data_IF_642574691838
#
_entry.id   IF_642574691838
#
_cell.length_a   1.000
_cell.length_b   1.000
_cell.length_c   1.000
_cell.angle_alpha   90.00
_cell.angle_beta   90.00
_cell.angle_gamma   90.00
#
_symmetry.space_group_name_H-M   'P 1'
#
loop_
_entity.id
_entity.type
_entity.pdbx_description
1 polymer ?
#
# COMPACT_ATOMS: atom_id res chain seq x y z
N UNK A 1 -11.14 -4.78 17.20
CA UNK A 1 -10.35 -3.96 17.58
C UNK A 1 -9.21 -3.92 16.78
N UNK A 2 -8.04 -4.77 17.35
CA UNK A 2 -7.03 -4.81 16.53
C UNK A 2 -6.93 -4.76 14.94
N UNK A 3 -7.84 -5.47 14.50
CA UNK A 3 -7.79 -5.34 13.20
C UNK A 3 -7.92 -4.25 12.74
N UNK A 4 -9.32 -3.17 13.12
CA UNK A 4 -9.55 -2.14 13.13
C UNK A 4 -8.59 -0.75 13.23
N UNK A 5 -7.54 -1.15 14.07
CA UNK A 5 -6.22 -0.03 14.04
C UNK A 5 -5.53 -0.54 13.46
N UNK A 6 -5.32 -1.82 13.11
CA UNK A 6 -4.42 -1.89 11.71
C UNK A 6 -4.80 -1.30 10.95
N UNK A 7 -5.94 -1.37 10.03
CA UNK A 7 -6.21 -0.71 8.94
C UNK A 7 -6.81 0.62 9.05
N UNK A 8 -7.18 0.89 9.94
CA UNK A 8 -7.00 2.62 10.11
C UNK A 8 -5.46 3.43 10.01
N UNK A 9 -4.83 3.01 10.59
CA UNK A 9 -3.44 3.28 10.47
C UNK A 9 -3.10 3.19 9.16
N UNK A 10 -2.97 1.99 8.43
CA UNK A 10 -2.70 1.87 7.02
C UNK A 10 -3.17 2.77 6.27
N UNK A 11 -4.40 2.94 6.59
CA UNK A 11 -5.29 3.77 5.54
C UNK A 11 -4.82 5.58 5.96
N UNK A 12 -4.54 6.21 7.09
CA UNK A 12 -3.88 7.45 7.45
C UNK A 12 -2.18 7.34 7.01
N UNK A 13 -1.68 5.77 6.94
CA UNK A 13 -0.22 5.52 5.72
C UNK A 13 -0.63 6.19 4.90
N UNK A 14 -1.20 5.71 3.64
CA UNK A 14 -1.62 5.57 2.50
C UNK A 14 -1.95 6.60 2.28
N UNK A 15 -3.07 7.52 3.09
CA UNK A 15 -3.24 8.57 2.48
C UNK A 15 -2.25 9.99 2.61
N UNK A 16 -1.56 9.83 3.86
CA UNK A 16 -0.31 10.69 4.19
C UNK A 16 0.48 10.41 2.96
N UNK A 17 0.78 9.20 2.59
CA UNK A 17 1.58 9.15 1.03
C UNK A 17 1.39 9.46 0.20
N UNK A 18 -0.01 9.79 -0.18
CA UNK A 18 -0.69 10.01 -1.54
C UNK A 18 -0.72 11.93 -1.22
N UNK A 19 -0.89 11.81 -0.34
CA UNK A 19 -0.28 13.86 -0.06
C UNK A 19 0.46 14.01 -0.55
N UNK A 20 1.89 13.62 0.29
CA UNK A 20 3.34 13.79 0.07
C UNK A 20 3.61 13.42 -1.50
N UNK A 21 3.08 12.39 -1.95
CA UNK A 21 3.18 12.24 -3.92
C UNK A 21 2.84 13.21 -4.72
N UNK A 22 1.50 13.45 -4.16
CA UNK A 22 0.73 14.62 -4.82
C UNK A 22 1.45 16.09 -4.80
N UNK A 23 2.11 16.26 -3.67
CA UNK A 23 3.52 17.62 -3.26
C UNK A 23 4.23 17.52 -4.03
N UNK A 24 4.88 16.55 -3.97
CA UNK A 24 5.89 16.16 -4.60
C UNK A 24 5.71 16.15 -6.27
N UNK A 25 4.61 15.91 -6.43
CA UNK A 25 4.18 16.37 -8.26
C UNK A 25 3.95 17.68 -8.15
N UNK A 26 3.20 18.08 -7.37
CA UNK A 26 2.89 19.58 -8.06
C UNK A 26 3.81 20.17 -8.10
N UNK A 27 4.88 20.50 -6.92
CA UNK A 27 6.04 21.22 -6.99
C UNK A 27 6.95 20.91 -7.71
N UNK A 28 7.18 19.35 -8.12
CA UNK A 28 7.71 18.96 -9.49
C UNK A 28 7.41 19.57 -11.05
N UNK A 29 6.20 19.61 -11.31
CA UNK A 29 4.98 20.68 -12.19
C UNK A 29 5.54 21.57 -12.40
N UNK A 30 5.82 22.29 -11.52
CA UNK A 30 6.33 23.75 -11.46
C UNK A 30 7.78 24.37 -11.36
N UNK A 31 8.49 23.29 -11.32
CA UNK A 31 10.07 23.46 -11.63
C UNK A 31 10.14 22.75 -13.35
N UNK A 32 9.15 22.01 -14.13
CA UNK A 32 9.42 21.69 -15.31
C UNK A 32 10.01 20.48 -15.30
N UNK A 33 9.95 20.03 -14.07
CA UNK A 33 10.17 17.85 -13.86
C UNK A 33 9.12 17.29 -14.25
N UNK A 34 9.59 16.34 -15.35
CA UNK A 34 8.12 15.43 -15.79
C UNK A 34 8.08 14.44 -14.24
N UNK A 35 6.88 14.62 -13.77
CA UNK A 35 6.27 13.72 -12.69
C UNK A 35 5.31 12.76 -13.34
N UNK A 36 5.04 12.45 -14.43
CA UNK A 36 4.69 11.23 -15.02
C UNK A 36 5.12 10.28 -14.94
N UNK A 37 6.36 9.75 -14.95
CA UNK A 37 6.45 8.35 -14.67
C UNK A 37 6.74 7.77 -13.26
N UNK A 38 6.61 8.92 -12.48
CA UNK A 38 6.66 8.91 -10.42
C UNK A 38 5.34 8.38 -10.61
N UNK A 39 4.37 9.22 -10.79
CA UNK A 39 2.73 9.17 -10.31
C UNK A 39 2.30 7.79 -11.19
N UNK A 40 3.13 7.16 -11.96
CA UNK A 40 2.40 6.07 -12.95
C UNK A 40 2.97 4.79 -12.14
N UNK A 41 4.15 4.74 -11.60
CA UNK A 41 5.22 3.90 -10.57
C UNK A 41 3.75 4.21 -9.22
N UNK A 42 3.86 4.97 -8.95
CA UNK A 42 3.08 5.19 -7.62
C UNK A 42 1.47 4.68 -7.69
N UNK A 43 1.26 4.71 -8.78
CA UNK A 43 -0.27 4.65 -8.85
C UNK A 43 -0.22 2.76 -9.23
N UNK A 44 0.45 2.63 -10.15
CA UNK A 44 0.94 1.24 -10.47
C UNK A 44 1.41 -0.14 -8.89
N UNK A 45 1.70 0.75 -7.75
CA UNK A 45 2.14 0.24 -6.67
C UNK A 45 0.72 -0.08 -5.56
N UNK A 46 0.26 1.09 -5.95
CA UNK A 46 -1.39 1.34 -5.17
C UNK A 46 -1.69 -0.05 -5.86
N UNK A 47 -2.17 -0.02 -7.02
CA UNK A 47 -2.94 -1.08 -8.08
C UNK A 47 -2.57 -2.27 -7.58
N UNK A 48 -1.13 -2.75 -7.60
CA UNK A 48 -0.59 -3.93 -7.63
C UNK A 48 -0.82 -4.59 -5.47
N UNK A 49 -0.73 -3.63 -5.11
CA UNK A 49 -0.82 -3.83 -3.24
C UNK A 49 -2.66 -4.02 -3.08
N UNK A 50 -3.11 -3.27 -3.90
CA UNK A 50 -4.95 -3.78 -4.09
C UNK A 50 -5.35 -5.23 -4.57
N UNK A 51 -4.62 -5.18 -5.68
CA UNK A 51 -4.77 -6.49 -6.78
C UNK A 51 -4.53 -8.05 -5.40
N UNK A 52 -2.90 -7.87 -4.82
CA UNK A 52 -2.57 -8.96 -4.52
C UNK A 52 -3.78 -9.05 -2.87
N UNK A 53 -4.22 -7.63 -2.18
CA UNK A 53 -5.27 -8.18 -1.07
C UNK A 53 -6.41 -8.54 -1.66
N UNK A 54 -6.79 -8.55 -2.92
CA UNK A 54 -7.77 -8.69 -3.19
C UNK A 54 -7.49 -10.39 -3.73
N UNK A 55 -6.58 -10.73 -4.28
CA UNK A 55 -5.86 -12.04 -4.02
C UNK A 55 -6.34 -12.95 -2.88
N UNK A 56 -5.70 -12.69 -2.60
CA UNK A 56 -5.18 -13.06 -0.67
C UNK A 56 -6.56 -13.49 -0.20
N UNK A 57 -7.84 -12.25 -0.35
CA UNK A 57 -8.83 -12.50 0.48
C UNK A 57 -9.51 -13.65 -0.44
N UNK A 58 -9.18 -14.14 -1.87
CA UNK A 58 -10.24 -15.09 -2.57
C UNK A 58 -9.35 -16.40 -2.43
N UNK A 59 -8.14 -16.58 -1.89
CA UNK A 59 -7.20 -17.94 -1.39
C UNK A 59 -7.89 -18.66 -0.72
N UNK A 60 -8.29 -19.79 -1.00
CA UNK A 60 -9.55 -21.31 -0.17
C UNK A 60 -8.77 -21.19 0.63
N UNK A 61 -7.57 -20.84 1.71
CA UNK A 61 -7.16 -21.06 3.06
C UNK A 61 -7.66 -19.92 4.29
N UNK A 62 -7.74 -18.50 2.80
CA UNK A 62 -8.27 -17.41 3.84
C UNK A 62 -9.52 -17.25 3.68
N UNK A 63 -10.36 -17.72 2.75
CA UNK A 63 -11.80 -18.07 3.17
C UNK A 63 -12.48 -18.64 4.26
N UNK A 64 -11.50 -19.75 4.34
CA UNK A 64 -11.89 -21.10 5.46
C UNK A 64 -11.47 -20.27 7.15
N UNK A 65 -11.25 -19.23 6.74
CA UNK A 65 -10.44 -18.47 8.59
C UNK A 65 -12.18 -17.92 8.76
N UNK A 66 -12.25 -17.91 9.97
CA UNK A 66 -13.27 -17.32 10.85
C UNK A 66 -12.66 -15.68 10.82
N UNK A 67 -14.25 -14.95 10.27
CA UNK A 67 -13.65 -13.34 9.86
C UNK A 67 -12.98 -12.65 11.12
N UNK A 68 -12.84 -12.55 11.92
CA UNK A 68 -12.06 -12.00 12.83
C UNK A 68 -10.78 -11.83 12.43
N UNK A 69 -10.23 -13.39 12.71
CA UNK A 69 -8.64 -13.75 11.96
C UNK A 69 -8.12 -13.45 10.50
N UNK A 70 -9.63 -13.98 9.71
CA UNK A 70 -9.30 -13.08 7.75
C UNK A 70 -8.51 -11.44 8.13
N UNK A 71 -9.99 -11.01 8.95
CA UNK A 71 -9.59 -9.03 9.19
C UNK A 71 -8.25 -8.99 9.48
N UNK A 72 -7.88 -9.36 10.49
CA UNK A 72 -6.31 -9.18 11.20
C UNK A 72 -5.12 -9.57 10.23
N UNK A 73 -5.46 -10.39 9.19
CA UNK A 73 -4.48 -11.34 8.45
C UNK A 73 -4.33 -9.97 7.23
N UNK A 74 -5.97 -9.86 6.95
CA UNK A 74 -5.31 -8.88 5.78
C UNK A 74 -5.06 -7.66 6.07
N UNK A 75 -5.36 -6.96 7.20
CA UNK A 75 -4.79 -5.74 7.67
C UNK A 75 -2.94 -5.84 8.33
N UNK A 76 -2.65 -6.84 8.51
CA UNK A 76 -1.07 -7.25 8.84
C UNK A 76 -0.92 -6.84 7.55
N UNK A 77 -1.38 -7.42 6.53
CA UNK A 77 -0.65 -7.58 4.95
C UNK A 77 -0.71 -6.33 4.66
N UNK A 78 -2.09 -5.26 4.80
CA UNK A 78 -2.01 -4.35 4.16
C UNK A 78 -1.33 -3.05 4.72
N UNK A 79 -0.43 -3.67 6.07
CA UNK A 79 0.29 -2.60 7.16
C UNK A 79 1.59 -1.99 6.30
N UNK A 80 2.15 -0.89 6.19
CA UNK A 80 2.48 -0.31 5.37
C UNK A 80 4.11 -0.34 5.84
N UNK A 81 4.17 -1.09 6.87
CA UNK A 81 5.30 -1.34 7.59
C UNK A 81 6.16 -2.34 6.46
N UNK A 82 5.76 -3.42 6.13
CA UNK A 82 5.96 -4.54 5.66
C UNK A 82 6.04 -4.15 4.25
N UNK A 83 5.41 -3.76 3.54
CA UNK A 83 5.50 -2.68 2.14
C UNK A 83 6.59 -1.82 2.08
N UNK A 84 7.09 -1.50 3.03
CA UNK A 84 8.12 -0.49 3.07
C UNK A 84 9.49 -1.12 3.22
N UNK A 85 9.71 -1.95 3.96
CA UNK A 85 10.98 -2.96 4.12
C UNK A 85 11.01 -3.34 2.56
N UNK A 86 9.79 -4.31 1.74
CA UNK A 86 9.84 -5.12 0.95
C UNK A 86 10.38 -4.02 -0.02
N UNK A 87 9.52 -2.97 -0.33
CA UNK A 87 10.07 -2.04 -1.68
C UNK A 87 11.46 -1.77 -1.37
N UNK A 88 11.84 -1.21 0.12
CA UNK A 88 13.36 -1.13 0.11
C UNK A 88 14.36 -2.17 -0.05
N UNK A 89 14.14 -3.04 0.42
CA UNK A 89 14.83 -4.34 -0.44
C UNK A 89 14.95 -4.59 -1.82
N UNK A 90 13.93 -4.42 -2.34
CA UNK A 90 13.94 -4.40 -3.83
C UNK A 90 14.83 -3.66 -4.57
N UNK A 91 14.94 -2.26 -3.59
CA UNK A 91 15.79 -0.91 -4.00
C UNK A 91 16.85 -1.20 -3.77
N UNK A 92 17.47 -1.86 -2.74
CA UNK A 92 18.58 -1.87 -2.58
C UNK A 92 19.44 -3.22 -2.71
N UNK A 93 19.10 -4.31 -3.32
CA UNK A 93 19.54 -5.46 -4.11
C UNK A 93 19.40 -5.21 -5.72
N UNK A 94 18.15 -4.33 -6.84
CA UNK A 94 18.37 -4.03 -8.23
C UNK A 94 19.46 -3.01 -8.35
#
# INVERSE_FOLDING_TARGET
MAAALLGAATAISVAWLTFLVWMVSVWGAASGTPAGGFLATYAACLAGGAALLAALAFVPPVRRMAPPRRALLLCAVACPVPLTLAAATWVTVG
#
